data_IF_595781736808
#
_entry.id   IF_595781736808
#
_cell.length_a   1.000
_cell.length_b   1.000
_cell.length_c   1.000
_cell.angle_alpha   90.00
_cell.angle_beta   90.00
_cell.angle_gamma   90.00
#
_symmetry.space_group_name_H-M   'P 1'
#
loop_
_entity.id
_entity.type
_entity.pdbx_description
1 polymer ?
#
# COMPACT_ATOMS: atom_id res chain seq x y z
N UNK A 1 26.92 -4.98 59.19
CA UNK A 1 26.18 -6.20 58.77
C UNK A 1 25.44 -5.70 57.52
N UNK A 2 24.83 -4.61 57.39
CA UNK A 2 23.90 -3.91 56.25
C UNK A 2 24.38 -4.04 55.24
N UNK A 3 25.50 -4.02 54.80
CA UNK A 3 26.41 -3.79 53.54
C UNK A 3 26.58 -5.39 53.16
N UNK A 4 27.09 -6.23 53.95
CA UNK A 4 26.40 -7.60 53.97
C UNK A 4 25.21 -8.17 53.36
N UNK A 5 24.12 -7.91 54.40
CA UNK A 5 22.88 -8.41 53.38
C UNK A 5 22.35 -7.60 52.14
N UNK A 6 22.79 -6.17 51.85
CA UNK A 6 22.67 -5.62 50.47
C UNK A 6 23.31 -6.42 49.09
N UNK A 7 24.78 -6.72 49.49
CA UNK A 7 25.23 -7.66 48.50
C UNK A 7 24.06 -8.97 48.14
N UNK A 8 24.12 -9.45 49.94
CA UNK A 8 23.51 -11.16 49.32
C UNK A 8 21.95 -10.91 48.64
N UNK A 9 21.34 -9.78 48.63
CA UNK A 9 20.42 -9.44 47.42
C UNK A 9 20.56 -8.97 46.19
N UNK A 10 21.69 -8.41 45.99
CA UNK A 10 22.56 -8.29 44.89
C UNK A 10 22.50 -8.97 43.69
N UNK A 11 23.08 -10.19 44.57
CA UNK A 11 23.78 -11.57 43.60
C UNK A 11 22.58 -12.27 43.43
N UNK A 12 21.90 -12.69 43.63
CA UNK A 12 20.12 -13.14 43.33
C UNK A 12 19.77 -12.37 42.40
N UNK A 13 19.64 -11.26 42.35
CA UNK A 13 18.69 -10.08 41.25
C UNK A 13 19.98 -9.99 40.18
N UNK A 14 21.13 -9.92 40.75
CA UNK A 14 22.20 -9.57 39.14
C UNK A 14 21.68 -11.65 38.50
N UNK A 15 21.51 -12.61 39.33
CA UNK A 15 21.64 -13.69 38.57
C UNK A 15 20.24 -13.85 37.71
N UNK A 16 19.26 -13.44 38.29
CA UNK A 16 18.16 -13.28 37.60
C UNK A 16 18.50 -12.15 36.24
N UNK A 17 18.47 -11.06 36.27
CA UNK A 17 19.03 -10.34 34.96
C UNK A 17 19.92 -11.29 34.33
N UNK A 18 21.07 -11.70 34.45
CA UNK A 18 21.36 -12.42 33.37
C UNK A 18 20.71 -13.93 33.13
N UNK A 19 19.92 -14.59 34.24
CA UNK A 19 19.09 -15.70 33.48
C UNK A 19 18.05 -14.47 32.11
N UNK A 20 17.58 -13.64 32.13
CA UNK A 20 16.82 -12.78 31.51
C UNK A 20 17.70 -12.29 29.89
N UNK A 21 19.44 -12.33 30.04
CA UNK A 21 19.96 -12.45 28.83
C UNK A 21 20.12 -13.69 28.36
N UNK A 22 19.28 -14.69 28.44
CA UNK A 22 19.55 -16.02 28.08
C UNK A 22 19.46 -15.89 26.31
N UNK A 23 19.85 -16.53 25.39
CA UNK A 23 20.03 -16.52 24.24
C UNK A 23 18.22 -16.69 23.43
N UNK A 24 18.27 -15.35 22.55
CA UNK A 24 16.87 -15.47 21.87
C UNK A 24 16.46 -16.69 21.31
N UNK A 25 14.91 -17.21 21.43
CA UNK A 25 14.11 -18.58 21.63
C UNK A 25 14.38 -18.34 20.08
N UNK A 26 15.03 -19.30 19.18
CA UNK A 26 14.89 -19.69 17.78
C UNK A 26 13.22 -19.29 17.26
N UNK A 27 12.06 -20.05 17.63
CA UNK A 27 10.80 -19.86 17.10
C UNK A 27 10.58 -18.28 17.04
N UNK A 28 10.72 -17.41 18.17
CA UNK A 28 10.87 -16.24 18.20
C UNK A 28 11.65 -14.92 17.00
N UNK A 29 12.64 -15.47 17.09
CA UNK A 29 13.71 -15.11 15.65
C UNK A 29 12.85 -15.34 14.20
N UNK A 30 12.16 -16.14 14.48
CA UNK A 30 11.45 -16.90 12.98
C UNK A 30 10.15 -15.98 12.88
N UNK A 31 9.40 -15.53 13.91
CA UNK A 31 7.79 -14.90 14.72
C UNK A 31 7.38 -15.81 14.48
N UNK A 32 7.64 -16.88 14.97
CA UNK A 32 6.61 -18.48 14.88
C UNK A 32 6.39 -18.89 16.65
N UNK A 33 5.25 -19.46 16.91
CA UNK A 33 4.82 -20.05 17.65
C UNK A 33 5.78 -21.45 18.02
N UNK A 34 5.69 -22.17 19.33
CA UNK A 34 6.40 -23.17 19.14
C UNK A 34 5.41 -24.67 18.49
N UNK A 35 4.40 -24.27 18.36
CA UNK A 35 3.55 -25.35 17.69
C UNK A 35 3.83 -24.85 16.19
N UNK A 36 4.65 -24.60 15.63
CA UNK A 36 4.85 -24.27 14.27
C UNK A 36 5.36 -25.58 13.27
N UNK A 37 4.42 -25.48 12.15
CA UNK A 37 4.81 -26.92 11.64
C UNK A 37 6.23 -26.44 10.69
N UNK A 38 6.80 -27.57 9.86
CA UNK A 38 7.59 -27.51 9.51
C UNK A 38 7.69 -26.65 7.87
N UNK A 39 6.36 -26.73 7.89
CA UNK A 39 5.51 -25.71 6.63
C UNK A 39 5.70 -24.16 6.86
N UNK A 40 5.45 -24.05 8.46
CA UNK A 40 5.35 -22.44 8.85
C UNK A 40 6.64 -21.93 8.58
N UNK A 41 8.02 -23.19 9.55
CA UNK A 41 8.95 -22.50 9.62
C UNK A 41 9.90 -22.03 8.17
N UNK A 42 9.66 -22.62 7.06
CA UNK A 42 10.23 -22.41 5.89
C UNK A 42 9.48 -21.52 5.16
N UNK A 43 8.10 -21.23 5.53
CA UNK A 43 7.91 -19.98 5.06
C UNK A 43 7.98 -18.71 5.94
N UNK A 44 8.45 -18.63 6.66
CA UNK A 44 9.13 -17.86 7.70
C UNK A 44 10.81 -17.40 7.49
N UNK A 45 11.21 -18.41 7.25
CA UNK A 45 13.07 -18.57 6.84
C UNK A 45 12.58 -17.66 5.24
N UNK A 46 11.88 -18.34 4.35
CA UNK A 46 11.76 -17.22 2.95
C UNK A 46 11.42 -15.88 3.22
N UNK A 47 10.62 -15.50 3.76
CA UNK A 47 10.21 -14.60 4.42
C UNK A 47 11.13 -13.33 4.87
N UNK A 48 11.76 -13.64 5.68
CA UNK A 48 13.02 -12.96 6.85
C UNK A 48 14.56 -13.08 6.00
N UNK A 49 14.74 -14.12 5.87
CA UNK A 49 15.98 -14.33 5.01
C UNK A 49 16.10 -13.14 3.64
N UNK A 50 14.49 -13.31 3.12
CA UNK A 50 14.51 -12.26 1.92
C UNK A 50 14.40 -11.10 2.17
N UNK A 51 13.89 -10.65 3.69
CA UNK A 51 14.32 -8.87 4.48
C UNK A 51 15.52 -8.83 4.68
N UNK A 52 16.24 -9.84 5.40
CA UNK A 52 17.69 -9.28 5.62
C UNK A 52 19.18 -9.54 5.26
N UNK A 53 18.94 -9.87 4.10
CA UNK A 53 19.61 -10.23 2.53
C UNK A 53 20.57 -8.98 2.63
N UNK A 54 21.83 -9.29 2.82
CA UNK A 54 22.70 -8.20 2.49
C UNK A 54 22.80 -6.64 1.47
N UNK A 55 21.81 -7.62 0.70
CA UNK A 55 22.12 -6.88 -0.87
C UNK A 55 20.83 -5.92 -0.59
N UNK A 56 20.47 -5.80 0.09
CA UNK A 56 19.40 -5.07 0.36
C UNK A 56 18.82 -4.17 1.05
N UNK A 57 18.14 -3.05 1.09
CA UNK A 57 18.63 -1.56 1.86
C UNK A 57 17.87 -1.93 3.06
N UNK A 58 16.81 -2.88 3.36
CA UNK A 58 16.87 -3.03 4.93
C UNK A 58 17.68 -4.62 5.27
N UNK A 59 18.72 -4.81 4.87
CA UNK A 59 19.57 -5.63 4.72
C UNK A 59 20.19 -5.84 5.80
N UNK A 60 20.37 -6.61 7.39
CA UNK A 60 21.11 -6.70 8.28
C UNK A 60 21.51 -8.08 8.24
N UNK A 61 23.03 -8.37 8.44
CA UNK A 61 23.84 -9.53 8.14
C UNK A 61 23.61 -10.19 9.71
N UNK A 62 23.18 -9.41 10.72
CA UNK A 62 23.12 -10.20 11.92
C UNK A 62 22.03 -10.89 12.02
N UNK A 63 20.95 -10.09 11.30
CA UNK A 63 19.39 -11.17 11.20
C UNK A 63 19.20 -11.89 10.70
N UNK A 64 19.96 -11.84 9.19
CA UNK A 64 20.38 -12.81 8.57
C UNK A 64 21.03 -14.07 9.07
N UNK A 65 21.81 -13.51 9.76
CA UNK A 65 22.61 -15.29 10.51
C UNK A 65 21.73 -15.56 11.23
N UNK A 66 21.10 -14.72 12.52
CA UNK A 66 19.94 -15.19 13.45
C UNK A 66 18.92 -16.04 12.79
N UNK A 67 18.29 -15.62 11.57
CA UNK A 67 17.35 -16.32 11.01
C UNK A 67 17.50 -17.50 10.30
N UNK A 68 18.56 -17.85 9.73
CA UNK A 68 19.57 -18.39 9.31
C UNK A 68 19.86 -19.90 10.14
N UNK A 69 20.21 -19.44 11.38
CA UNK A 69 20.81 -20.80 12.24
C UNK A 69 19.32 -20.86 12.97
N UNK A 70 18.44 -19.88 13.26
CA UNK A 70 17.03 -20.55 13.74
C UNK A 70 16.55 -21.58 12.75
N UNK A 71 16.53 -21.33 11.40
CA UNK A 71 15.92 -22.17 10.38
C UNK A 71 16.53 -23.60 10.20
N UNK A 72 17.95 -23.77 10.30
CA UNK A 72 18.66 -24.34 10.66
C UNK A 72 18.58 -25.75 11.91
N UNK A 73 18.85 -24.81 12.68
CA UNK A 73 18.48 -25.56 13.89
C UNK A 73 16.99 -26.10 14.20
N UNK A 74 15.53 -25.49 13.53
CA UNK A 74 14.40 -26.06 13.51
C UNK A 74 14.20 -26.23 12.70
N UNK A 75 14.63 -26.96 11.05
CA UNK A 75 14.36 -27.62 9.89
C UNK A 75 14.32 -28.63 9.79
N UNK A 76 15.34 -29.16 11.05
CA UNK A 76 15.75 -30.82 10.86
C UNK A 76 14.88 -31.13 12.37
N UNK A 77 14.50 -32.60 11.90
CA UNK A 77 13.52 -33.19 12.82
C UNK A 77 14.21 -33.31 14.39
N UNK A 78 15.39 -33.89 14.22
CA UNK A 78 16.21 -34.42 15.57
C UNK A 78 16.98 -32.79 15.95
N UNK A 79 17.68 -32.01 15.25
CA UNK A 79 17.92 -30.73 15.96
C UNK A 79 16.72 -30.13 16.69
N UNK A 80 15.64 -30.31 16.01
CA UNK A 80 14.56 -29.15 16.62
C UNK A 80 14.04 -29.70 18.29
N UNK A 81 13.91 -31.65 18.04
CA UNK A 81 13.56 -32.28 19.20
C UNK A 81 14.59 -31.84 20.23
N UNK A 82 15.89 -31.53 20.00
CA UNK A 82 16.96 -31.48 20.98
C UNK A 82 16.74 -30.03 21.29
N UNK A 83 16.33 -28.67 20.66
CA UNK A 83 16.21 -27.19 21.05
C UNK A 83 14.98 -27.62 22.24
N UNK A 84 13.97 -28.17 21.73
CA UNK A 84 12.65 -28.50 22.34
C UNK A 84 12.82 -28.46 23.71
N UNK A 85 13.50 -30.03 23.72
CA UNK A 85 14.05 -30.36 25.05
C UNK A 85 15.11 -29.95 26.05
N UNK A 86 16.50 -29.53 25.40
CA UNK A 86 17.39 -28.72 26.11
C UNK A 86 17.66 -27.44 26.07
N UNK A 87 16.75 -26.57 25.03
CA UNK A 87 17.30 -25.11 24.65
C UNK A 87 18.76 -25.52 23.60
N UNK A 88 19.11 -24.06 23.73
CA UNK A 88 20.44 -23.69 23.01
C UNK A 88 21.33 -24.54 23.62
N UNK A 89 21.94 -25.37 24.89
CA UNK A 89 22.53 -25.51 25.47
C UNK A 89 22.82 -27.28 24.96
N UNK A 90 21.57 -27.30 24.51
CA UNK A 90 21.54 -28.91 23.95
C UNK A 90 21.70 -29.06 22.25
N UNK A 91 21.81 -27.90 21.52
CA UNK A 91 22.00 -27.58 20.37
C UNK A 91 23.59 -27.52 20.14
N UNK A 92 23.78 -26.92 21.33
CA UNK A 92 25.46 -26.51 21.37
C UNK A 92 26.35 -27.55 21.38
N UNK A 93 25.72 -28.76 22.42
CA UNK A 93 26.53 -29.50 22.60
C UNK A 93 26.07 -30.77 21.35
N UNK A 94 25.17 -30.69 20.96
CA UNK A 94 25.04 -31.57 20.17
C UNK A 94 26.04 -31.35 18.43
N UNK A 95 25.94 -30.42 18.64
CA UNK A 95 27.08 -29.55 17.51
C UNK A 95 28.53 -30.29 17.70
N UNK A 96 29.12 -30.18 19.10
CA UNK A 96 30.10 -30.37 19.45
C UNK A 96 30.13 -31.86 19.77
N UNK A 97 29.76 -32.76 20.32
CA UNK A 97 28.94 -33.88 20.34
C UNK A 97 29.60 -35.20 19.46
N UNK A 98 30.11 -34.73 17.79
CA UNK A 98 30.42 -35.50 16.91
C UNK A 98 29.30 -36.52 16.46
N UNK A 99 27.93 -36.53 16.07
CA UNK A 99 27.26 -36.97 15.56
C UNK A 99 25.89 -36.62 14.15
N UNK A 100 26.50 -35.37 13.64
CA UNK A 100 25.46 -34.73 12.69
C UNK A 100 25.94 -33.82 12.25
N UNK A 101 26.57 -33.86 11.02
CA UNK A 101 27.21 -33.31 10.05
C UNK A 101 26.90 -31.21 10.27
N UNK A 102 27.07 -30.82 11.24
CA UNK A 102 26.85 -29.25 11.17
C UNK A 102 28.20 -28.86 10.37
N UNK A 103 28.57 -29.37 8.77
CA UNK A 103 29.35 -28.10 8.15
C UNK A 103 28.83 -27.05 8.60
N UNK A 104 29.54 -25.75 8.43
CA UNK A 104 29.50 -24.68 8.84
C UNK A 104 28.78 -24.57 7.49
N UNK A 105 28.03 -24.42 6.58
CA UNK A 105 27.11 -24.33 5.62
C UNK A 105 27.47 -22.75 5.90
N UNK A 106 28.01 -21.87 4.59
CA UNK A 106 27.56 -20.39 4.29
C UNK A 106 26.15 -20.12 4.72
N UNK A 107 25.79 -19.16 5.28
CA UNK A 107 24.75 -18.79 5.46
C UNK A 107 24.01 -18.41 4.04
N UNK A 108 24.85 -17.91 3.21
CA UNK A 108 24.54 -17.69 1.77
C UNK A 108 24.33 -18.98 0.79
N UNK A 109 25.03 -20.28 1.29
CA UNK A 109 24.40 -21.52 1.01
C UNK A 109 23.63 -22.16 1.09
N UNK A 110 22.78 -22.38 2.06
CA UNK A 110 21.27 -22.42 2.73
C UNK A 110 20.34 -21.43 1.71
N UNK A 111 20.43 -20.18 1.77
CA UNK A 111 19.99 -19.39 0.53
C UNK A 111 19.38 -19.81 -0.32
N UNK A 112 21.14 -19.87 -1.54
CA UNK A 112 21.25 -20.27 -2.74
C UNK A 112 20.85 -21.65 -3.18
N UNK A 113 20.45 -22.95 -1.80
CA UNK A 113 19.55 -24.05 -2.30
C UNK A 113 18.49 -23.80 -2.40
N UNK A 114 17.71 -22.22 -1.51
CA UNK A 114 16.01 -22.50 -1.60
C UNK A 114 15.92 -21.16 -2.49
N UNK A 115 16.47 -20.42 -3.12
CA UNK A 115 16.13 -19.65 -4.13
C UNK A 115 16.95 -19.68 -5.78
N UNK A 116 17.46 -20.72 -5.49
CA UNK A 116 17.71 -21.49 -7.05
C UNK A 116 19.11 -21.76 -7.04
N UNK A 117 19.71 -22.87 -7.05
CA UNK A 117 21.19 -23.54 -7.50
C UNK A 117 21.44 -24.61 -7.28
N UNK A 118 20.42 -25.76 -8.77
CA UNK A 118 21.22 -26.87 -8.45
C UNK A 118 21.88 -27.04 -9.84
N UNK A 119 23.32 -26.41 -10.33
CA UNK A 119 23.72 -26.12 -11.44
C UNK A 119 24.93 -25.09 -11.69
N UNK A 120 25.98 -25.78 -11.24
CA UNK A 120 27.79 -25.46 -11.87
C UNK A 120 27.78 -24.09 -12.33
N UNK A 121 29.11 -23.76 -11.37
CA UNK A 121 29.88 -22.82 -11.34
C UNK A 121 29.99 -22.25 -13.11
N UNK A 122 30.02 -20.76 -13.43
CA UNK A 122 30.84 -20.67 -14.79
C UNK A 122 30.02 -18.94 -15.43
N UNK A 123 30.58 -18.09 -15.32
CA UNK A 123 30.20 -16.97 -16.44
C UNK A 123 29.26 -16.11 -16.15
N UNK A 124 29.44 -14.96 -15.69
CA UNK A 124 29.09 -13.59 -15.83
C UNK A 124 27.52 -13.30 -16.28
N UNK A 125 27.01 -12.53 -15.04
CA UNK A 125 26.14 -11.65 -15.24
C UNK A 125 24.60 -12.30 -15.54
N UNK A 126 24.12 -13.52 -15.19
CA UNK A 126 22.63 -13.95 -15.36
C UNK A 126 22.38 -13.13 -14.23
N UNK A 127 21.60 -11.54 -14.04
CA UNK A 127 21.26 -10.92 -12.88
C UNK A 127 20.13 -12.37 -12.79
N UNK A 128 19.39 -12.11 -11.66
CA UNK A 128 18.00 -12.97 -11.21
C UNK A 128 17.29 -12.74 -12.16
N UNK A 129 16.69 -13.67 -12.89
CA UNK A 129 15.51 -13.37 -13.82
C UNK A 129 14.31 -13.24 -13.11
N UNK A 130 13.87 -11.34 -13.20
CA UNK A 130 12.71 -11.47 -12.49
C UNK A 130 11.22 -11.53 -13.62
N UNK A 131 10.41 -11.60 -12.28
CA UNK A 131 9.15 -11.97 -13.29
C UNK A 131 8.26 -10.92 -13.17
N UNK A 132 6.99 -10.61 -13.94
CA UNK A 132 6.83 -9.20 -14.17
C UNK A 132 6.15 -8.02 -12.56
N UNK A 133 6.05 -6.92 -13.00
CA UNK A 133 5.49 -6.54 -11.87
C UNK A 133 3.86 -6.49 -12.44
N UNK A 134 3.15 -6.59 -11.07
CA UNK A 134 1.88 -6.30 -10.85
C UNK A 134 2.11 -5.00 -10.05
N UNK A 135 0.32 -4.24 -10.84
CA UNK A 135 -0.23 -3.02 -10.35
C UNK A 135 -1.54 -3.12 -10.03
N UNK A 136 -1.90 -2.16 -8.75
CA UNK A 136 -2.94 -2.27 -8.06
C UNK A 136 -3.52 -0.70 -7.90
N UNK A 137 -4.44 -0.41 -7.67
CA UNK A 137 -5.41 0.89 -7.27
C UNK A 137 -5.86 0.18 -5.81
N UNK A 138 -5.40 1.41 -4.92
CA UNK A 138 -5.93 1.25 -3.07
C UNK A 138 -7.00 2.47 -3.47
N UNK A 139 -8.30 2.24 -3.08
CA UNK A 139 -8.96 3.28 -3.08
C UNK A 139 -9.21 3.67 -1.37
N UNK A 140 -8.69 4.70 -1.19
CA UNK A 140 -8.94 5.37 0.23
C UNK A 140 -9.42 6.56 1.01
N UNK A 141 -10.30 6.59 2.06
CA UNK A 141 -11.13 7.99 2.15
C UNK A 141 -9.91 9.22 2.27
N UNK A 142 -10.65 10.47 1.65
CA UNK A 142 -9.95 11.43 1.89
C UNK A 142 -9.16 12.35 3.06
N UNK A 143 -10.02 11.97 4.18
CA UNK A 143 -9.72 11.60 5.74
C UNK A 143 -7.83 10.53 6.17
N UNK A 144 -7.86 9.84 5.81
CA UNK A 144 -6.74 8.72 5.72
C UNK A 144 -5.55 9.39 5.54
N UNK A 145 -5.78 10.50 4.05
CA UNK A 145 -4.56 11.28 3.63
C UNK A 145 -4.26 12.41 4.39
N UNK A 146 -5.18 12.71 5.14
CA UNK A 146 -5.10 14.27 6.13
C UNK A 146 -4.33 13.81 7.46
N UNK A 147 -5.26 12.10 8.20
CA UNK A 147 -4.76 12.06 9.16
C UNK A 147 -3.86 11.14 9.25
N UNK A 148 -3.09 10.04 8.09
CA UNK A 148 -2.43 9.13 7.92
C UNK A 148 -3.08 8.09 8.88
N UNK A 149 -2.98 7.10 8.00
CA UNK A 149 -3.36 5.69 8.60
C UNK A 149 -2.73 4.22 8.13
N UNK A 150 -2.31 3.20 8.73
CA UNK A 150 -2.03 1.90 7.90
C UNK A 150 -3.57 1.37 7.46
N UNK A 151 -3.86 0.70 6.70
CA UNK A 151 -4.90 -0.11 6.15
C UNK A 151 -4.55 -1.36 5.33
N UNK A 152 -5.43 -2.53 5.76
CA UNK A 152 -4.36 -3.54 5.07
C UNK A 152 -6.03 -3.82 3.62
N UNK A 153 -5.07 -4.27 2.81
CA UNK A 153 -5.66 -4.55 1.65
C UNK A 153 -5.57 -6.14 1.00
N UNK A 154 -6.04 -6.75 0.54
CA UNK A 154 -5.92 -8.09 0.10
C UNK A 154 -5.70 -7.93 -2.02
N UNK A 155 -5.03 -8.74 -1.93
CA UNK A 155 -4.32 -9.25 -3.48
C UNK A 155 -4.67 -10.34 -4.01
N UNK A 156 -5.23 -10.92 -5.15
CA UNK A 156 -4.96 -12.48 -6.06
C UNK A 156 -3.62 -12.69 -6.82
N UNK A 157 -3.16 -13.19 -6.34
CA UNK A 157 -1.56 -13.68 -7.15
C UNK A 157 -1.01 -14.94 -7.19
N UNK A 158 0.03 -15.06 -8.04
CA UNK A 158 0.46 -16.39 -7.70
C UNK A 158 1.11 -16.76 -6.61
N UNK A 159 1.21 -18.14 -6.51
CA UNK A 159 1.94 -17.88 -5.03
C UNK A 159 2.39 -19.08 -5.26
N UNK A 160 4.35 -19.29 -5.20
CA UNK A 160 4.64 -21.20 -5.48
C UNK A 160 3.52 -22.09 -4.50
N UNK A 161 3.12 -22.88 -5.18
CA UNK A 161 2.64 -24.03 -4.61
C UNK A 161 3.27 -24.19 -3.46
N UNK A 162 2.59 -24.44 -2.00
CA UNK A 162 2.88 -24.88 -0.87
C UNK A 162 3.37 -26.44 -0.90
N UNK A 163 2.07 -27.66 -1.59
CA UNK A 163 2.19 -28.98 -1.57
C UNK A 163 3.26 -29.49 -2.33
N UNK A 164 3.77 -28.77 -3.17
CA UNK A 164 5.10 -28.99 -3.85
C UNK A 164 6.44 -28.51 -4.31
N UNK A 165 6.43 -27.20 -3.28
CA UNK A 165 7.08 -26.32 -3.03
C UNK A 165 7.89 -26.05 -4.31
N UNK A 166 7.12 -25.91 -5.42
CA UNK A 166 7.46 -25.43 -6.64
C UNK A 166 8.26 -26.45 -7.54
N UNK A 167 8.18 -27.76 -7.18
CA UNK A 167 8.63 -28.54 -7.75
C UNK A 167 7.55 -29.09 -8.95
N UNK A 168 6.38 -29.08 -8.99
CA UNK A 168 5.02 -29.30 -9.54
C UNK A 168 4.63 -31.01 -9.35
N UNK A 169 5.75 -31.83 -8.73
CA UNK A 169 5.65 -32.80 -8.40
C UNK A 169 5.05 -32.94 -7.53
N UNK A 170 4.20 -34.67 -7.36
CA UNK A 170 3.41 -34.68 -5.98
C UNK A 170 4.43 -35.26 -4.78
N UNK A 171 5.54 -36.15 -5.62
CA UNK A 171 6.78 -36.84 -5.24
C UNK A 171 8.01 -35.97 -5.03
N UNK A 172 8.08 -34.99 -5.47
CA UNK A 172 9.20 -34.24 -5.67
C UNK A 172 10.32 -34.89 -7.13
N UNK A 173 9.78 -35.70 -7.17
CA UNK A 173 10.83 -35.89 -8.68
C UNK A 173 10.51 -35.59 -9.55
N UNK A 174 11.45 -35.02 -10.71
CA UNK A 174 11.04 -34.50 -11.90
C UNK A 174 12.59 -35.23 -12.63
N UNK A 175 12.10 -35.72 -13.75
CA UNK A 175 12.90 -36.25 -15.12
C UNK A 175 12.98 -35.03 -16.30
N UNK A 176 14.40 -34.97 -16.24
CA UNK A 176 14.47 -34.03 -17.64
C UNK A 176 13.94 -34.25 -19.04
N UNK A 177 13.41 -33.48 -19.81
CA UNK A 177 12.87 -34.04 -21.11
C UNK A 177 13.70 -35.07 -21.78
N UNK A 178 13.17 -35.93 -22.24
CA UNK A 178 14.40 -36.34 -23.67
C UNK A 178 13.76 -35.94 -24.31
N UNK A 179 13.15 -35.53 -25.31
CA UNK A 179 12.81 -34.66 -26.48
C UNK A 179 13.04 -33.62 -26.71
N UNK A 180 13.72 -32.49 -25.40
CA UNK A 180 13.67 -31.44 -25.77
C UNK A 180 15.32 -31.51 -24.88
N UNK A 181 15.90 -32.03 -24.53
CA UNK A 181 16.91 -32.35 -23.38
C UNK A 181 17.03 -31.30 -22.45
N UNK A 182 15.76 -30.92 -22.24
CA UNK A 182 15.55 -29.78 -21.15
C UNK A 182 15.69 -28.19 -21.35
N UNK A 183 15.71 -28.51 -23.21
CA UNK A 183 15.76 -27.20 -23.37
C UNK A 183 14.02 -26.51 -23.63
N UNK A 184 12.84 -26.96 -23.41
CA UNK A 184 12.16 -26.84 -23.25
C UNK A 184 11.54 -26.37 -24.79
N UNK A 185 12.16 -26.32 -25.84
CA UNK A 185 11.88 -25.76 -27.41
C UNK A 185 12.07 -26.48 -28.30
N UNK A 186 11.43 -27.08 -29.41
CA UNK A 186 11.86 -27.67 -30.80
C UNK A 186 11.44 -26.95 -32.07
N UNK A 187 12.81 -27.38 -32.87
CA UNK A 187 12.95 -26.86 -34.01
C UNK A 187 12.31 -27.47 -35.07
N UNK A 188 11.10 -27.01 -35.61
CA UNK A 188 10.28 -27.53 -36.54
C UNK A 188 10.23 -26.76 -38.14
N UNK A 189 10.60 -27.85 -38.66
CA UNK A 189 11.24 -27.52 -40.25
C UNK A 189 9.47 -27.28 -41.06
N UNK A 190 9.06 -26.20 -41.26
CA UNK A 190 8.13 -26.11 -42.26
C UNK A 190 8.72 -25.71 -43.67
N UNK A 191 7.88 -26.30 -44.80
CA UNK A 191 8.32 -26.54 -46.38
C UNK A 191 7.14 -25.17 -47.06
N UNK A 192 7.50 -24.12 -47.33
CA UNK A 192 6.34 -22.85 -47.60
C UNK A 192 6.11 -22.93 -49.04
N UNK A 193 7.54 -23.26 -50.03
CA UNK A 193 7.94 -23.30 -51.08
C UNK A 193 8.83 -24.79 -51.79
N UNK A 194 8.84 -25.34 -52.94
CA UNK A 194 9.99 -26.28 -53.65
C UNK A 194 11.24 -25.60 -52.93
N UNK A 195 12.04 -25.68 -52.17
CA UNK A 195 13.17 -25.54 -51.95
C UNK A 195 13.16 -24.21 -51.19
N UNK A 196 12.28 -23.55 -50.56
CA UNK A 196 12.13 -22.83 -49.44
C UNK A 196 11.44 -23.60 -47.62
N UNK A 197 12.61 -23.51 -46.97
CA UNK A 197 11.96 -23.83 -45.89
C UNK A 197 12.29 -23.08 -44.77
N UNK A 198 11.06 -22.70 -43.90
CA UNK A 198 11.41 -22.13 -42.52
C UNK A 198 11.31 -22.89 -41.44
N UNK A 199 12.50 -22.67 -40.38
CA UNK A 199 12.30 -23.19 -39.15
C UNK A 199 11.90 -22.29 -37.95
N UNK A 200 10.94 -22.73 -37.66
CA UNK A 200 9.93 -22.77 -36.59
C UNK A 200 10.50 -22.88 -35.15
N UNK A 201 10.40 -22.13 -33.89
CA UNK A 201 10.63 -22.27 -32.97
C UNK A 201 9.23 -23.06 -32.19
N UNK A 202 9.00 -24.15 -31.76
CA UNK A 202 7.66 -24.52 -31.19
C UNK A 202 8.15 -25.09 -29.83
N UNK A 203 7.15 -24.65 -28.39
CA UNK A 203 7.49 -25.19 -26.92
C UNK A 203 7.40 -27.28 -27.40
N UNK A 204 8.25 -27.47 -26.91
CA UNK A 204 8.29 -29.11 -26.69
C UNK A 204 6.56 -29.59 -26.39
N UNK A 205 5.77 -30.37 -27.34
CA UNK A 205 4.86 -30.67 -26.86
C UNK A 205 5.22 -32.25 -25.48
N UNK A 206 6.15 -32.64 -25.44
CA UNK A 206 6.41 -33.63 -24.42
C UNK A 206 6.42 -33.01 -23.17
N UNK A 207 7.12 -32.02 -22.85
CA UNK A 207 7.10 -31.04 -21.92
C UNK A 207 6.21 -29.80 -21.72
N UNK A 208 5.24 -29.44 -22.40
CA UNK A 208 4.73 -28.22 -22.36
C UNK A 208 5.36 -26.86 -22.53
N UNK A 209 7.04 -26.43 -22.66
CA UNK A 209 7.68 -25.71 -23.12
C UNK A 209 8.72 -25.77 -21.48
N UNK A 210 8.33 -26.58 -20.60
CA UNK A 210 9.25 -26.59 -19.17
C UNK A 210 10.16 -27.90 -19.01
N UNK A 211 10.77 -28.02 -20.22
CA UNK A 211 12.03 -28.88 -19.79
C UNK A 211 11.84 -30.05 -18.97
N UNK A 212 11.24 -30.32 -18.32
CA UNK A 212 11.39 -31.22 -17.49
C UNK A 212 9.72 -32.07 -17.55
N UNK A 213 10.02 -33.33 -16.81
CA UNK A 213 8.73 -34.45 -17.34
C UNK A 213 8.41 -34.70 -16.06
N UNK A 214 7.41 -34.64 -15.65
CA UNK A 214 6.28 -34.60 -14.30
C UNK A 214 5.91 -36.14 -14.20
N UNK A 215 6.22 -37.16 -13.84
CA UNK A 215 5.25 -38.62 -13.53
C UNK A 215 3.97 -38.37 -13.01
N UNK A 216 4.33 -38.00 -11.68
CA UNK A 216 3.20 -37.74 -10.62
C UNK A 216 2.98 -36.39 -10.63
N UNK A 217 2.05 -35.65 -11.36
CA UNK A 217 1.62 -34.16 -10.79
C UNK A 217 1.09 -33.83 -10.11
N UNK A 218 1.59 -32.47 -8.85
CA UNK A 218 1.01 -32.29 -7.86
C UNK A 218 -0.47 -32.19 -7.67
N UNK A 219 -1.15 -32.86 -6.85
CA UNK A 219 -2.64 -32.55 -7.28
C UNK A 219 -3.40 -31.38 -7.03
N UNK A 220 -2.70 -30.58 -6.29
CA UNK A 220 -2.58 -28.94 -6.22
C UNK A 220 -2.49 -27.89 -7.29
N UNK A 221 -1.78 -28.03 -7.83
CA UNK A 221 -1.12 -27.33 -9.06
C UNK A 221 -1.25 -27.94 -10.23
N UNK A 222 -1.43 -29.09 -9.93
CA UNK A 222 -1.71 -29.87 -11.72
C UNK A 222 -0.44 -29.85 -12.50
N UNK A 223 0.60 -29.71 -11.63
CA UNK A 223 2.59 -29.46 -12.31
C UNK A 223 2.63 -27.93 -12.66
N UNK A 224 1.97 -27.04 -12.28
CA UNK A 224 2.05 -25.76 -12.53
C UNK A 224 2.74 -24.92 -11.64
N UNK A 225 2.75 -25.52 -10.32
CA UNK A 225 4.46 -25.61 -9.53
C UNK A 225 3.68 -23.85 -8.60
N UNK A 226 2.56 -23.45 -9.22
CA UNK A 226 2.21 -22.44 -8.45
C UNK A 226 1.00 -22.46 -8.63
N UNK A 227 0.40 -21.79 -7.37
CA UNK A 227 -1.33 -21.45 -7.20
C UNK A 227 -1.84 -19.96 -6.59
N UNK A 228 -2.69 -19.64 -7.64
CA UNK A 228 -4.03 -18.52 -7.57
C UNK A 228 -4.13 -18.13 -6.29
N UNK A 229 -3.88 -17.38 -4.87
CA UNK A 229 -4.50 -17.05 -3.82
C UNK A 229 -4.37 -16.06 -3.13
N UNK A 230 -5.18 -15.13 -1.84
CA UNK A 230 -5.00 -13.96 -1.68
C UNK A 230 -3.84 -13.93 -0.75
N UNK A 231 -3.71 -12.80 -0.58
CA UNK A 231 -2.32 -12.14 -0.44
C UNK A 231 -2.54 -10.90 0.39
N UNK A 232 -2.70 -10.79 1.56
CA UNK A 232 -3.28 -9.48 2.55
C UNK A 232 -2.02 -8.49 2.75
N UNK A 233 -2.05 -7.68 2.15
CA UNK A 233 -0.63 -6.61 2.56
C UNK A 233 -1.41 -5.33 3.23
N UNK A 234 -0.25 -4.81 3.82
CA UNK A 234 -0.26 -3.29 4.98
C UNK A 234 0.31 -2.60 4.03
N UNK A 235 -0.38 -1.24 4.02
CA UNK A 235 -0.42 -0.09 3.18
C UNK A 235 -0.10 0.98 4.22
N UNK A 236 1.00 1.79 4.34
CA UNK A 236 1.05 2.73 5.24
C UNK A 236 0.81 4.11 4.64
N UNK A 237 -0.02 4.45 4.99
CA UNK A 237 -0.56 5.99 4.37
C UNK A 237 -0.22 7.26 5.15
N UNK A 238 1.02 7.82 4.19
CA UNK A 238 1.32 8.76 5.46
C UNK A 238 0.64 10.24 4.99
N UNK A 239 0.56 11.14 6.03
CA UNK A 239 -0.07 12.42 5.85
C UNK A 239 0.30 13.32 4.54
N UNK A 240 -0.75 14.06 4.02
CA UNK A 240 -0.52 14.49 3.04
C UNK A 240 0.40 13.83 1.55
N UNK A 241 0.17 12.38 1.63
CA UNK A 241 0.86 11.50 0.33
C UNK A 241 0.01 12.32 -1.18
N UNK A 242 0.58 12.42 -2.20
CA UNK A 242 -0.29 13.24 -3.30
C UNK A 242 -1.30 12.03 -3.54
N UNK A 243 -2.02 12.25 -4.71
CA UNK A 243 -2.93 12.06 -5.60
C UNK A 243 -1.52 11.13 -6.18
N UNK A 244 -2.56 9.70 -6.17
CA UNK A 244 -1.44 8.10 -7.21
C UNK A 244 -0.07 8.12 -6.43
N UNK A 245 -0.09 8.57 -5.66
CA UNK A 245 1.08 7.88 -5.18
C UNK A 245 1.18 6.66 -5.23
N UNK A 246 2.78 6.23 -5.60
CA UNK A 246 3.17 5.20 -5.72
C UNK A 246 3.60 3.72 -4.50
N UNK A 247 2.75 3.45 -3.92
CA UNK A 247 3.12 2.33 -3.28
C UNK A 247 4.42 1.29 -3.16
N UNK A 248 5.43 1.14 -3.02
CA UNK A 248 6.34 -0.42 -3.49
C UNK A 248 6.20 -1.54 -2.61
N UNK A 249 5.52 -2.50 -3.27
CA UNK A 249 5.96 -3.81 -2.03
C UNK A 249 7.34 -4.55 -3.41
N UNK A 250 8.01 -4.78 -2.81
CA UNK A 250 9.50 -5.48 -3.36
C UNK A 250 8.91 -7.05 -3.17
N UNK A 251 9.04 -7.35 -4.39
CA UNK A 251 8.93 -8.90 -4.84
C UNK A 251 7.58 -9.94 -4.07
N UNK A 252 6.87 -8.64 -4.62
CA UNK A 252 5.13 -9.53 -3.92
C UNK A 252 4.63 -9.49 -4.97
N UNK A 253 4.88 -9.51 -6.46
CA UNK A 253 4.15 -9.73 -7.79
C UNK A 253 4.01 -11.22 -7.76
N UNK A 254 3.46 -11.94 -8.64
CA UNK A 254 2.95 -13.28 -9.28
C UNK A 254 4.87 -14.11 -8.97
N UNK A 255 4.52 -15.20 -7.99
CA UNK A 255 5.87 -15.99 -7.44
C UNK A 255 5.92 -16.83 -8.85
N UNK A 256 6.91 -17.36 -9.04
CA UNK A 256 7.65 -18.50 -9.84
C UNK A 256 8.87 -18.83 -9.56
N UNK A 257 8.99 -20.30 -9.30
CA UNK A 257 10.33 -21.51 -9.01
C UNK A 257 11.38 -20.69 -10.44
N UNK A 258 11.57 -20.21 -11.62
CA UNK A 258 12.31 -20.17 -12.59
C UNK A 258 12.64 -18.86 -12.29
N UNK A 259 11.59 -17.69 -11.60
CA UNK A 259 12.12 -16.32 -11.40
C UNK A 259 11.74 -15.65 -10.25
N UNK A 260 12.69 -14.63 -9.56
CA UNK A 260 12.03 -14.23 -8.46
C UNK A 260 10.81 -12.94 -9.23
N UNK A 261 10.07 -13.11 -7.89
CA UNK A 261 9.07 -12.15 -7.95
C UNK A 261 8.96 -10.50 -8.39
N UNK A 262 8.42 -10.33 -9.09
CA UNK A 262 8.21 -8.70 -9.47
C UNK A 262 8.08 -7.91 -8.55
N UNK A 263 7.93 -6.34 -8.74
CA UNK A 263 7.50 -5.82 -7.62
C UNK A 263 5.35 -5.67 -7.59
N UNK A 264 5.23 -5.58 -7.04
CA UNK A 264 3.56 -4.82 -6.55
C UNK A 264 3.58 -3.27 -6.38
N UNK A 265 3.26 -2.24 -7.27
CA UNK A 265 2.84 -1.34 -6.89
C UNK A 265 1.30 -1.25 -6.88
N UNK A 266 1.11 -0.10 -5.77
CA UNK A 266 -0.26 0.25 -4.99
C UNK A 266 0.16 1.63 -5.35
N UNK A 267 -1.16 1.76 -5.94
CA UNK A 267 -1.33 3.32 -6.26
C UNK A 267 -2.60 3.97 -5.51
N UNK A 268 -2.14 4.56 -4.46
CA UNK A 268 -2.92 5.20 -3.68
C UNK A 268 -3.83 6.44 -4.40
N UNK A 269 -5.41 6.15 -4.34
CA UNK A 269 -6.05 7.24 -5.04
C UNK A 269 -7.55 7.17 -3.64
N UNK A 270 -8.07 8.60 -4.06
CA UNK A 270 -8.82 8.97 -3.18
C UNK A 270 -10.57 8.34 -3.56
N UNK A 271 -11.22 7.25 -2.46
CA UNK A 271 -12.48 7.05 -2.72
C UNK A 271 -13.35 7.96 -2.97
N UNK A 272 -14.32 7.93 -3.75
CA UNK A 272 -15.20 8.43 -4.24
C UNK A 272 -16.20 8.94 -3.03
N UNK A 273 -16.32 10.10 -2.80
CA UNK A 273 -17.50 10.28 -1.62
C UNK A 273 -18.40 9.54 -1.22
N UNK A 274 -19.24 9.15 -0.17
CA UNK A 274 -20.03 8.39 -0.37
C UNK A 274 -20.76 8.71 0.97
N UNK A 275 -21.96 9.12 0.85
CA UNK A 275 -22.79 9.67 2.27
C UNK A 275 -23.30 8.05 2.61
N UNK A 276 -21.88 7.73 3.49
CA UNK A 276 -22.22 6.57 4.62
C UNK A 276 -22.86 7.45 6.02
N UNK A 277 -23.97 5.85 6.25
CA UNK A 277 -24.31 6.13 7.36
C UNK A 277 -23.85 6.48 8.61
N UNK A 278 -22.70 6.29 8.80
CA UNK A 278 -22.00 5.92 9.89
C UNK A 278 -21.60 7.77 10.35
N UNK A 279 -21.81 7.98 11.05
CA UNK A 279 -21.22 9.78 11.66
C UNK A 279 -19.60 9.93 11.65
N UNK A 280 -19.11 8.70 11.80
CA UNK A 280 -17.64 9.20 11.58
C UNK A 280 -17.22 9.25 10.14
N UNK A 281 -17.57 8.51 9.65
CA UNK A 281 -17.70 8.19 7.76
C UNK A 281 -18.01 9.64 6.96
N UNK A 282 -18.97 10.62 7.97
CA UNK A 282 -19.44 11.94 7.41
C UNK A 282 -18.21 12.94 6.89
N UNK A 283 -17.11 12.91 7.78
CA UNK A 283 -15.81 13.61 7.48
C UNK A 283 -15.15 12.48 6.30
N UNK A 284 -15.42 11.60 5.64
CA UNK A 284 -14.99 10.73 4.78
C UNK A 284 -13.93 11.60 3.74
N UNK A 285 -14.94 13.09 3.53
CA UNK A 285 -14.39 14.28 2.44
C UNK A 285 -15.59 14.44 1.33
N UNK A 286 -16.81 14.03 2.25
CA UNK A 286 -18.38 14.07 0.70
C UNK A 286 -18.34 15.64 0.72
N UNK A 287 -17.85 16.63 2.06
CA UNK A 287 -18.29 17.85 1.22
C UNK A 287 -17.07 18.90 1.30
N UNK A 288 -15.75 18.48 1.29
CA UNK A 288 -14.25 18.21 0.59
C UNK A 288 -13.72 17.98 -0.71
N UNK A 289 -12.75 18.88 -1.13
CA UNK A 289 -12.65 18.37 -2.33
C UNK A 289 -11.02 18.88 -2.69
N UNK A 290 -10.27 17.66 -2.45
CA UNK A 290 -8.98 17.94 -2.69
C UNK A 290 -8.35 18.38 -3.80
N UNK A 291 -7.74 19.64 -4.30
CA UNK A 291 -6.76 19.45 -5.11
C UNK A 291 -5.58 19.94 -4.68
N UNK A 292 -4.37 19.22 -4.64
CA UNK A 292 -2.93 19.10 -4.84
C UNK A 292 -2.68 18.98 -3.16
N UNK A 293 -2.38 20.08 -2.40
CA UNK A 293 -2.37 20.50 -0.70
C UNK A 293 -3.48 21.30 -0.51
N UNK A 294 -4.49 22.01 -1.31
CA UNK A 294 -5.56 22.45 -0.82
C UNK A 294 -6.44 21.97 -0.87
N UNK A 295 -7.62 22.29 0.17
CA UNK A 295 -8.76 21.86 0.61
C UNK A 295 -9.75 22.99 -0.41
N UNK A 296 -11.19 22.42 -0.64
CA UNK A 296 -12.17 23.66 -1.31
C UNK A 296 -13.17 22.91 -0.94
N UNK A 297 -14.13 23.84 -0.62
CA UNK A 297 -15.44 23.31 0.64
C UNK A 297 -16.19 24.35 -0.51
N UNK A 298 -17.61 24.50 -0.31
CA UNK A 298 -18.65 25.38 -0.74
C UNK A 298 -19.70 25.14 0.27
N UNK A 299 -19.77 26.23 0.82
CA UNK A 299 -20.72 26.95 1.85
C UNK A 299 -21.81 27.56 1.19
N UNK A 300 -23.22 26.79 1.17
CA UNK A 300 -24.31 27.38 0.88
C UNK A 300 -25.35 28.29 1.86
N UNK A 301 -25.07 30.20 1.03
CA UNK A 301 -26.13 30.76 2.09
C UNK A 301 -27.13 31.45 1.72
N UNK A 302 -28.34 31.74 2.10
CA UNK A 302 -29.59 32.34 1.78
C UNK A 302 -29.25 33.94 1.40
N UNK A 303 -29.98 34.03 0.66
CA UNK A 303 -29.97 35.61 0.37
C UNK A 303 -29.81 36.78 1.59
N UNK A 304 -30.44 36.16 2.61
CA UNK A 304 -30.33 37.03 3.95
C UNK A 304 -29.33 36.68 4.50
N UNK A 305 -28.28 35.61 4.56
CA UNK A 305 -26.55 35.33 4.95
C UNK A 305 -25.96 35.76 4.25
N UNK A 306 -26.55 36.22 3.16
CA UNK A 306 -25.14 36.70 2.01
C UNK A 306 -25.21 38.24 2.18
N UNK A 307 -26.80 38.77 2.12
CA UNK A 307 -26.37 39.75 2.09
C UNK A 307 -26.45 40.69 3.48
N UNK A 308 -27.12 40.05 4.50
CA UNK A 308 -27.14 40.98 5.50
C UNK A 308 -26.03 40.65 6.56
N UNK A 309 -25.11 39.45 6.90
CA UNK A 309 -24.03 39.04 7.24
C UNK A 309 -24.97 38.33 8.50
N UNK A 310 -24.52 38.72 9.66
CA UNK A 310 -24.98 37.86 10.86
C UNK A 310 -25.20 36.83 11.07
N UNK A 311 -23.99 35.91 10.56
CA UNK A 311 -23.97 34.46 10.48
C UNK A 311 -22.90 33.43 11.15
N UNK A 312 -23.20 32.15 11.36
CA UNK A 312 -21.45 31.59 12.09
C UNK A 312 -22.33 29.92 11.35
N UNK A 313 -20.92 29.62 11.11
CA UNK A 313 -21.31 28.73 10.92
C UNK A 313 -19.67 27.75 11.30
N UNK A 314 -20.35 25.97 11.41
CA UNK A 314 -19.14 25.23 12.24
C UNK A 314 -18.89 24.55 11.50
N UNK A 315 -18.06 24.09 10.35
CA UNK A 315 -17.06 23.03 9.60
C UNK A 315 -16.44 22.20 10.78
N UNK A 316 -16.40 20.63 10.35
CA UNK A 316 -15.82 19.55 10.90
C UNK A 316 -15.12 19.30 10.18
N UNK A 317 -13.76 19.85 10.17
CA UNK A 317 -12.98 19.26 9.25
C UNK A 317 -12.59 17.13 9.16
N UNK A 318 -11.76 17.24 8.63
CA UNK A 318 -11.25 15.77 8.18
C UNK A 318 -10.34 15.05 9.61
N UNK A 319 -10.08 15.80 10.05
CA UNK A 319 -9.35 15.28 11.74
C UNK A 319 -10.38 15.56 13.08
N UNK A 320 -11.38 15.90 12.47
CA UNK A 320 -12.49 16.74 13.96
C UNK A 320 -12.60 17.63 14.10
N UNK A 321 -11.62 18.45 13.94
CA UNK A 321 -11.74 19.92 14.19
C UNK A 321 -12.77 21.00 13.85
N UNK A 322 -13.34 22.01 15.01
CA UNK A 322 -14.15 22.43 13.94
C UNK A 322 -13.36 24.05 13.51
N UNK A 323 -13.62 24.31 12.44
CA UNK A 323 -12.85 25.56 11.45
C UNK A 323 -14.51 26.56 11.04
N UNK A 324 -14.42 27.24 12.03
CA UNK A 324 -15.37 28.62 12.15
C UNK A 324 -15.48 29.40 11.33
N UNK A 325 -16.72 29.87 9.95
CA UNK A 325 -17.05 30.50 9.87
C UNK A 325 -17.72 31.35 9.88
N UNK A 326 -17.59 33.05 10.23
CA UNK A 326 -18.78 34.18 10.52
C UNK A 326 -18.86 35.63 9.31
N UNK A 327 -19.59 36.18 9.33
CA UNK A 327 -19.79 37.77 8.65
C UNK A 327 -20.61 38.18 10.18
N UNK A 328 -20.39 39.41 10.09
CA UNK A 328 -20.76 40.40 10.75
C UNK A 328 -22.01 41.07 10.38
N UNK A 329 -22.36 41.64 10.43
CA UNK A 329 -23.62 42.31 10.07
C UNK A 329 -23.67 43.34 9.89
N UNK A 330 -23.76 43.62 7.87
CA UNK A 330 -23.31 44.06 7.39
C UNK A 330 -22.20 44.23 5.88
N UNK A 331 -21.93 43.01 6.56
CA UNK A 331 -20.78 42.12 5.54
C UNK A 331 -21.09 41.22 4.83
N UNK A 332 -21.11 41.77 3.40
CA UNK A 332 -21.89 41.86 2.26
C UNK A 332 -20.59 39.96 1.71
N UNK A 333 -21.54 39.20 1.57
CA UNK A 333 -20.86 37.95 0.40
C UNK A 333 -21.61 38.28 -0.93
N UNK A 334 -20.89 37.91 -1.56
CA UNK A 334 -21.16 38.15 -3.17
C UNK A 334 -21.42 36.20 -3.43
N UNK A 335 -22.04 36.22 -4.83
CA UNK A 335 -21.88 35.05 -5.13
C UNK A 335 -20.60 34.25 -5.91
N UNK A 336 -20.24 33.25 -5.44
CA UNK A 336 -19.14 32.75 -6.01
C UNK A 336 -18.06 33.04 -5.00
N UNK A 337 -17.90 34.40 -4.61
CA UNK A 337 -16.88 34.79 -3.68
C UNK A 337 -16.08 33.39 -3.31
N UNK A 338 -15.24 33.60 -2.99
CA UNK A 338 -14.20 32.48 -2.20
C UNK A 338 -13.22 33.06 -1.24
N UNK A 339 -13.71 33.17 -0.29
CA UNK A 339 -12.50 33.22 0.97
C UNK A 339 -11.48 32.20 1.47
N UNK A 340 -10.24 32.47 1.82
CA UNK A 340 -9.31 31.09 1.92
C UNK A 340 -9.20 31.74 3.85
N UNK A 341 -9.35 29.90 4.00
CA UNK A 341 -8.90 30.36 6.02
C UNK A 341 -7.48 29.52 5.52
N UNK A 342 -6.33 30.04 6.32
CA UNK A 342 -4.82 29.81 6.33
C UNK A 342 -5.12 28.56 6.96
N UNK A 343 -4.01 27.69 6.62
CA UNK A 343 -3.61 26.18 7.29
C UNK A 343 -4.43 25.47 7.15
N UNK A 344 -5.91 25.78 6.93
CA UNK A 344 -6.54 24.55 6.54
C UNK A 344 -6.77 23.07 5.55
N UNK A 345 -5.79 23.45 4.62
CA UNK A 345 -5.59 22.56 3.97
C UNK A 345 -5.05 21.23 3.92
N UNK A 346 -4.34 20.85 3.22
CA UNK A 346 -3.85 19.31 3.31
C UNK A 346 -2.36 19.29 3.88
N UNK A 347 -2.58 18.32 4.73
CA UNK A 347 -0.66 18.55 4.96
C UNK A 347 0.22 18.50 3.71
N UNK A 348 1.26 18.97 3.97
CA UNK A 348 2.39 19.18 3.40
C UNK A 348 3.33 17.53 2.55
N UNK A 349 3.55 16.76 2.33
CA UNK A 349 3.81 15.75 2.23
C UNK A 349 5.54 15.94 1.48
N UNK A 350 6.65 15.83 2.70
CA UNK A 350 7.77 15.55 2.35
C UNK A 350 8.09 14.35 2.39
N UNK A 351 8.57 14.05 1.50
CA UNK A 351 8.65 12.52 0.98
C UNK A 351 10.15 11.95 1.31
N UNK A 352 10.09 11.86 2.93
CA UNK A 352 10.95 10.94 4.00
C UNK A 352 12.42 11.81 3.90
N UNK A 353 12.76 12.90 3.15
CA UNK A 353 13.75 13.53 2.79
C UNK A 353 13.19 14.45 4.78
N UNK A 354 14.27 13.67 5.29
CA UNK A 354 14.66 15.21 6.64
C UNK A 354 15.21 16.09 6.28
N UNK A 355 14.48 17.13 6.02
CA UNK A 355 15.35 18.12 6.16
C UNK A 355 15.58 18.53 8.02
N UNK A 356 17.01 18.73 8.00
CA UNK A 356 17.59 19.16 9.26
C UNK A 356 17.36 20.11 9.97
N UNK A 357 15.87 20.92 9.75
CA UNK A 357 15.88 21.79 10.42
C UNK A 357 14.34 21.36 10.65
N UNK A 358 14.76 20.74 12.26
CA UNK A 358 13.91 20.65 13.22
C UNK A 358 13.23 21.34 13.92
N UNK A 359 12.55 22.51 13.64
CA UNK A 359 11.61 23.04 14.20
C UNK A 359 10.48 23.86 13.74
N UNK A 360 9.66 23.74 12.67
CA UNK A 360 8.75 24.32 11.89
C UNK A 360 7.47 22.53 12.00
N UNK A 361 6.44 22.95 12.95
CA UNK A 361 5.85 21.85 12.99
C UNK A 361 5.13 21.27 11.59
N UNK A 362 4.05 20.43 11.32
CA UNK A 362 3.56 20.17 9.96
C UNK A 362 3.08 21.34 8.86
N UNK A 363 3.29 21.56 7.90
CA UNK A 363 2.94 22.71 7.35
C UNK A 363 1.66 22.42 6.33
N UNK A 364 0.45 22.76 6.04
CA UNK A 364 -0.44 22.73 5.60
C UNK A 364 -0.91 23.46 4.40
N UNK A 365 -1.27 23.35 3.60
CA UNK A 365 -1.89 24.18 2.57
C UNK A 365 -3.43 24.71 3.11
N UNK A 366 -3.81 25.33 2.07
CA UNK A 366 -5.21 26.41 2.72
C UNK A 366 -6.46 25.74 1.72
N UNK A 367 -7.75 26.10 2.79
CA UNK A 367 -9.08 25.95 2.53
C UNK A 367 -10.06 27.29 1.91
N UNK A 368 -9.99 26.60 0.58
CA UNK A 368 -10.84 27.34 0.18
C UNK A 368 -12.42 27.27 0.21
N UNK A 369 -13.21 28.34 0.69
CA UNK A 369 -14.90 27.89 0.94
C UNK A 369 -15.32 29.20 0.22
N UNK A 370 -16.13 28.68 -1.30
CA UNK A 370 -17.20 29.42 -2.39
C UNK A 370 -17.90 29.13 -1.69
N UNK A 371 -18.76 30.54 -1.21
CA UNK A 371 -19.99 30.49 -1.45
C UNK A 371 -21.02 30.64 -2.59
N UNK A 372 -22.08 29.99 -2.33
CA UNK A 372 -23.17 29.44 -2.77
C UNK A 372 -24.45 30.41 -2.68
N UNK A 373 -24.99 31.19 -3.51
CA UNK A 373 -26.13 31.93 -2.38
C UNK A 373 -26.90 31.95 -3.73
N UNK A 374 -28.21 31.52 -2.94
CA UNK A 374 -29.78 30.52 -2.56
C UNK A 374 -30.55 31.54 -2.80
N UNK A 375 -31.33 32.25 -3.87
CA UNK A 375 -31.94 33.06 -3.58
C UNK A 375 -33.80 32.10 -3.55
N UNK A 376 -34.23 32.60 -2.84
CA UNK A 376 -36.09 32.41 -2.21
C UNK A 376 -36.74 32.68 -3.82
N UNK A 377 -37.38 31.39 -4.50
CA UNK A 377 -38.08 31.57 -5.22
C UNK A 377 -39.39 31.81 -5.20
N UNK A 378 -39.88 31.60 -3.55
CA UNK A 378 -41.47 32.14 -3.41
C UNK A 378 -41.60 33.56 -2.59
N UNK A 379 -41.83 34.52 -2.77
CA UNK A 379 -43.00 35.44 -1.59
C UNK A 379 -44.22 35.46 -1.64
N UNK A 380 -44.21 36.00 -0.49
CA UNK A 380 -45.54 36.26 -0.08
C UNK A 380 -45.75 38.20 -0.81
N UNK A 381 -47.26 38.12 -1.54
CA UNK A 381 -47.52 39.29 -2.54
C UNK A 381 -47.25 40.13 -1.30
N UNK A 382 -47.44 40.59 -0.29
CA UNK A 382 -47.71 41.99 0.48
C UNK A 382 -46.32 41.53 0.67
N UNK A 383 -44.95 41.12 0.70
CA UNK A 383 -43.66 41.17 1.23
C UNK A 383 -43.22 41.97 -0.14
N UNK A 384 -43.37 41.50 -1.73
CA UNK A 384 -42.94 41.44 -2.71
C UNK A 384 -43.03 43.00 -2.94
N UNK A 385 -44.55 43.47 -2.66
CA UNK A 385 -44.68 44.69 -2.88
C UNK A 385 -43.60 45.69 -2.05
N UNK A 386 -43.65 45.19 -1.03
CA UNK A 386 -42.57 46.27 0.08
C UNK A 386 -41.01 45.90 -0.45
N UNK A 387 -41.07 45.11 -0.74
CA UNK A 387 -39.71 44.66 -1.28
C UNK A 387 -39.18 45.50 -2.21
N UNK A 388 -39.75 45.19 -3.58
CA UNK A 388 -40.00 46.09 -4.55
C UNK A 388 -40.01 47.51 -4.34
N UNK A 389 -41.04 48.06 -3.86
CA UNK A 389 -40.73 49.77 -2.98
C UNK A 389 -39.47 50.03 -2.74
N UNK A 390 -38.91 49.20 -1.64
CA UNK A 390 -37.29 49.62 -1.09
C UNK A 390 -36.32 49.36 -2.03
N UNK A 391 -36.41 48.37 -3.18
CA UNK A 391 -35.72 48.39 -3.74
C UNK A 391 -35.04 49.64 -5.09
N UNK A 392 -36.48 49.72 -5.64
CA UNK A 392 -36.60 50.96 -6.21
C UNK A 392 -35.92 52.61 -5.66
N UNK A 393 -36.56 52.53 -4.56
CA UNK A 393 -35.86 53.81 -3.92
C UNK A 393 -34.51 54.00 -3.82
N UNK A 394 -33.28 52.57 -3.05
CA UNK A 394 -32.64 52.41 -3.83
C UNK A 394 -31.69 52.46 -5.11
N UNK A 395 -32.11 51.59 -5.85
CA UNK A 395 -31.78 51.86 -7.05
C UNK A 395 -31.85 53.41 -8.12
N UNK A 396 -33.04 54.22 -7.58
CA UNK A 396 -33.28 55.41 -7.99
C UNK A 396 -31.98 56.36 -7.68
N UNK A 397 -31.64 56.15 -6.26
CA UNK A 397 -30.29 56.44 -5.36
C UNK A 397 -28.79 56.66 -6.16
N UNK A 398 -28.63 54.83 -6.27
CA UNK A 398 -26.91 54.76 -6.33
C UNK A 398 -27.08 53.36 -7.61
N UNK A 399 -28.12 52.74 -7.90
CA UNK A 399 -28.46 51.36 -8.89
C UNK A 399 -27.37 52.16 -10.42
N UNK A 400 -26.69 51.02 -10.88
CA UNK A 400 -26.23 50.58 -12.05
C UNK A 400 -27.72 49.92 -13.40
N UNK A 401 -28.17 50.90 -13.97
CA UNK A 401 -28.88 50.08 -15.22
C UNK A 401 -27.69 48.85 -15.53
N UNK A 402 -27.83 47.82 -15.53
CA UNK A 402 -26.98 47.07 -16.15
C UNK A 402 -27.30 46.30 -17.28
N UNK A 403 -28.75 47.13 -17.84
CA UNK A 403 -28.73 46.48 -19.74
C UNK A 403 -28.26 47.68 -20.34
N UNK A 404 -28.38 48.90 -19.81
CA UNK A 404 -27.57 49.97 -20.84
C UNK A 404 -25.74 50.37 -20.47
N UNK A 405 -25.42 49.44 -18.66
CA UNK A 405 -24.31 49.31 -18.99
C UNK A 405 -23.45 47.93 -20.00
N UNK A 406 -24.18 47.07 -20.08
CA UNK A 406 -23.64 45.66 -20.32
C UNK A 406 -23.57 46.35 -22.42
N UNK A 407 -23.80 47.16 -23.05
CA UNK A 407 -23.79 47.95 -24.22
C UNK A 407 -24.26 46.57 -25.19
N UNK A 408 -25.31 45.72 -24.64
CA UNK A 408 -26.19 44.97 -25.52
C UNK A 408 -26.86 45.61 -26.61
N UNK A 409 -26.98 44.98 -27.91
CA UNK A 409 -28.43 44.86 -28.66
C UNK A 409 -29.74 45.14 -28.62
N UNK A 410 -30.19 46.37 -27.90
CA UNK A 410 -31.66 46.42 -28.06
C UNK A 410 -32.37 45.47 -29.00
N UNK A 411 -33.36 44.80 -29.48
CA UNK A 411 -33.83 44.50 -29.86
C UNK A 411 -34.91 45.99 -30.65
N UNK A 412 -34.82 45.88 -31.83
CA UNK A 412 -35.46 47.42 -32.12
C UNK A 412 -37.36 46.64 -32.28
N UNK A 413 -38.57 47.48 -31.30
CA UNK A 413 -39.59 46.81 -31.54
C UNK A 413 -39.70 46.75 -32.89
N UNK A 414 -40.19 45.25 -33.12
CA UNK A 414 -40.73 44.82 -34.14
C UNK A 414 -42.53 45.48 -34.34
N UNK A 415 -42.55 46.42 -35.16
CA UNK A 415 -43.94 47.15 -35.27
C UNK A 415 -44.58 45.46 -35.15
N UNK A 416 -45.74 45.77 -35.05
CA UNK A 416 -46.77 44.75 -34.76
C UNK A 416 -47.15 44.70 -36.24
N UNK A 417 -47.00 43.71 -37.36
CA UNK A 417 -47.70 43.37 -38.57
C UNK A 417 -49.30 44.02 -38.07
N UNK A 418 -49.46 45.28 -38.34
CA UNK A 418 -51.14 44.90 -38.80
C UNK A 418 -50.91 43.91 -39.81
N UNK A 419 -51.55 42.18 -39.55
CA UNK A 419 -51.93 41.30 -40.56
C UNK A 419 -53.23 42.37 -40.78
N UNK A 420 -53.63 42.90 -41.52
CA UNK A 420 -55.43 43.35 -42.14
C UNK A 420 -54.66 43.66 -44.20
#
# INVERSE_FOLDING_TARGET
MLLLQLLAHLLPIFAFLTCCLAAEDLYKVLGLDKSASDRDLKTAYRKLSKKYHPDKATGDEKKFLEVTEAYEALSDTTTRKIYDQYGHEGLENHKRGGGGGGHAHDPFDLFSRFFGGSGHFGRANSGVRRGPDMEVRLQVPLRDFYTGRETEFTIEKQQICEECEGSGSADGQVETCHKCHGHGIIMQRFQLAPGIFQQQQSPCDQCGGHGKIIKHKCKVCGGNKVVRGPTTLTAVIDKGIPKNHRLVFESEADEHPDHVAGNLYAYVTELEPSMSENEQERTDGTFFRRKDDDLYWKEVLSLREAWMGDWTRNLTHLDGHVVQLSRMRGEVVQPGQTETVQGEGMPIYHGGHVHEHDHDGPEFGNLYVQYVVVLPDQMESGMEKDFHAVWEKWRKKKGVDLLADSGRPVKPDVPTKDEL
#
